data_IF_374146894043
#
_entry.id   IF_374146894043
#
_cell.length_a   1.000
_cell.length_b   1.000
_cell.length_c   1.000
_cell.angle_alpha   90.00
_cell.angle_beta   90.00
_cell.angle_gamma   90.00
#
_symmetry.space_group_name_H-M   'P 1'
#
loop_
_entity.id
_entity.type
_entity.pdbx_description
1 polymer ?
#
# COMPACT_ATOMS: atom_id res chain seq x y z
N UNK A 1 -27.23 27.41 42.96
CA UNK A 1 -27.99 25.84 42.83
C UNK A 1 -28.69 25.25 41.68
N UNK A 2 -28.05 24.61 41.24
CA UNK A 2 -28.10 24.02 39.36
C UNK A 2 -28.05 22.38 39.90
N UNK A 3 -28.79 21.76 39.74
CA UNK A 3 -29.08 20.06 40.00
C UNK A 3 -28.30 19.38 38.93
N UNK A 4 -27.30 18.56 39.02
CA UNK A 4 -26.93 17.89 38.52
C UNK A 4 -28.00 16.55 38.27
N UNK A 5 -28.22 15.92 36.81
CA UNK A 5 -29.05 14.89 36.21
C UNK A 5 -27.32 13.78 35.72
N UNK A 6 -28.02 12.44 37.18
CA UNK A 6 -27.33 11.52 36.77
C UNK A 6 -28.07 10.49 35.88
N UNK A 7 -27.23 10.39 34.67
CA UNK A 7 -27.66 9.12 33.80
C UNK A 7 -26.88 7.57 34.18
N UNK A 8 -28.46 7.52 34.26
CA UNK A 8 -28.02 5.58 34.28
C UNK A 8 -28.29 5.30 33.48
N UNK A 9 -27.41 3.69 33.05
CA UNK A 9 -27.47 2.93 31.91
C UNK A 9 -28.30 2.11 32.12
N UNK A 10 -29.31 1.54 31.00
CA UNK A 10 -30.24 0.56 30.66
C UNK A 10 -29.28 -0.90 30.62
N UNK A 11 -30.27 -1.91 30.88
CA UNK A 11 -29.50 -3.60 31.60
C UNK A 11 -29.95 -3.83 29.71
N UNK A 12 -28.66 -5.01 29.53
CA UNK A 12 -28.44 -5.19 28.06
C UNK A 12 -29.00 -6.53 28.34
N UNK A 13 -29.76 -6.91 27.25
CA UNK A 13 -30.53 -8.15 27.02
C UNK A 13 -29.68 -9.82 26.61
N UNK A 14 -30.10 -10.41 27.69
CA UNK A 14 -29.81 -12.02 27.35
C UNK A 14 -29.89 -12.16 25.99
N UNK A 15 -28.83 -12.93 25.30
CA UNK A 15 -29.01 -13.55 24.07
C UNK A 15 -29.64 -14.92 24.52
N UNK A 16 -30.31 -15.74 23.39
CA UNK A 16 -31.09 -17.07 23.90
C UNK A 16 -30.34 -17.99 23.61
N UNK A 17 -30.16 -18.96 24.33
CA UNK A 17 -29.36 -20.60 24.11
C UNK A 17 -29.81 -21.38 23.06
N UNK A 18 -29.02 -22.08 22.47
CA UNK A 18 -28.84 -23.19 21.59
C UNK A 18 -29.59 -24.24 21.80
N UNK A 19 -30.44 -25.15 21.31
CA UNK A 19 -30.69 -26.37 21.55
C UNK A 19 -29.88 -27.45 21.38
N UNK A 20 -29.90 -28.22 22.89
CA UNK A 20 -29.28 -29.44 23.01
C UNK A 20 -29.82 -30.63 22.66
N UNK A 21 -29.25 -31.45 21.28
CA UNK A 21 -29.42 -32.77 20.68
C UNK A 21 -29.79 -34.00 21.22
N UNK A 22 -30.65 -34.24 21.28
CA UNK A 22 -30.56 -35.70 21.94
C UNK A 22 -30.12 -36.80 21.14
N UNK A 23 -29.49 -37.76 22.08
CA UNK A 23 -28.94 -38.95 21.55
C UNK A 23 -29.84 -40.07 21.38
N UNK A 24 -29.90 -40.78 20.66
CA UNK A 24 -30.61 -41.96 19.64
C UNK A 24 -30.14 -43.16 19.51
N UNK A 25 -30.36 -43.88 20.85
CA UNK A 25 -29.38 -45.49 21.27
C UNK A 25 -30.04 -46.30 20.27
N UNK A 26 -29.61 -46.60 19.09
CA UNK A 26 -30.14 -47.73 17.67
C UNK A 26 -28.83 -49.26 17.53
N UNK A 27 -29.39 -49.98 18.41
CA UNK A 27 -28.99 -51.30 18.67
C UNK A 27 -28.81 -51.84 16.83
N UNK A 28 -27.41 -52.26 16.86
CA UNK A 28 -26.80 -52.80 15.24
C UNK A 28 -27.22 -54.35 15.21
N UNK A 29 -27.90 -54.70 14.07
CA UNK A 29 -28.25 -56.63 13.87
C UNK A 29 -26.83 -57.11 13.18
N UNK A 30 -26.41 -57.85 13.65
CA UNK A 30 -25.06 -58.51 13.02
C UNK A 30 -25.15 -59.49 11.88
N UNK A 31 -24.89 -59.26 10.54
CA UNK A 31 -24.38 -60.06 9.70
C UNK A 31 -24.85 -60.04 8.34
N UNK A 32 -23.97 -59.70 7.44
CA UNK A 32 -23.73 -60.41 6.12
C UNK A 32 -22.27 -59.73 5.48
N UNK A 33 -21.45 -61.20 5.22
CA UNK A 33 -20.39 -60.90 4.49
C UNK A 33 -20.61 -60.37 3.16
N UNK A 34 -20.40 -59.04 2.25
CA UNK A 34 -20.59 -58.92 1.31
C UNK A 34 -18.94 -58.79 0.75
N UNK A 35 -18.48 -59.83 -0.55
CA UNK A 35 -17.63 -59.69 -0.61
C UNK A 35 -17.41 -58.38 -1.88
N UNK A 36 -16.25 -57.82 -1.24
CA UNK A 36 -16.23 -56.70 -2.48
C UNK A 36 -15.84 -57.07 -3.77
N UNK A 37 -15.93 -55.85 -4.80
CA UNK A 37 -15.34 -56.00 -6.10
C UNK A 37 -14.09 -55.41 -6.09
N UNK A 38 -13.01 -55.70 -6.55
CA UNK A 38 -11.66 -55.15 -6.49
C UNK A 38 -11.61 -54.39 -8.21
N UNK A 39 -12.03 -53.28 -7.75
CA UNK A 39 -12.18 -52.25 -9.50
C UNK A 39 -11.01 -52.12 -9.68
N UNK A 40 -10.01 -52.65 -10.33
CA UNK A 40 -9.23 -51.78 -10.58
C UNK A 40 -9.03 -50.29 -10.76
N UNK A 41 -8.51 -49.33 -10.27
CA UNK A 41 -8.36 -48.21 -10.43
C UNK A 41 -7.95 -47.53 -11.75
N UNK A 42 -8.29 -47.01 -12.67
CA UNK A 42 -8.22 -46.86 -14.32
C UNK A 42 -6.86 -45.96 -14.08
N UNK A 43 -5.57 -46.45 -14.65
CA UNK A 43 -3.90 -45.38 -14.67
C UNK A 43 -4.47 -44.09 -15.41
N UNK A 44 -4.09 -43.65 -14.26
CA UNK A 44 -4.19 -41.99 -14.47
C UNK A 44 -3.21 -41.91 -15.85
N UNK A 45 -2.89 -41.34 -17.02
CA UNK A 45 -2.30 -41.11 -17.93
C UNK A 45 -1.61 -39.72 -17.43
N UNK A 46 -0.52 -39.97 -17.06
CA UNK A 46 0.08 -38.33 -16.46
C UNK A 46 0.58 -37.63 -18.02
N UNK A 47 0.10 -37.25 -18.44
CA UNK A 47 0.31 -36.13 -19.22
C UNK A 47 1.75 -35.87 -19.12
N UNK A 48 2.93 -36.07 -20.48
CA UNK A 48 4.11 -35.71 -19.82
C UNK A 48 4.22 -34.10 -19.49
N UNK A 49 4.63 -33.64 -18.46
CA UNK A 49 5.00 -32.13 -17.99
C UNK A 49 5.37 -31.55 -18.70
N UNK A 50 5.09 -31.18 -19.97
CA UNK A 50 5.45 -30.40 -21.18
C UNK A 50 7.05 -29.47 -20.31
N UNK A 51 8.55 -29.58 -20.81
CA UNK A 51 9.00 -29.16 -20.07
C UNK A 51 8.79 -27.68 -19.95
N UNK A 52 9.35 -26.57 -19.43
CA UNK A 52 9.37 -25.64 -18.59
C UNK A 52 10.79 -25.00 -19.79
N UNK A 53 10.57 -24.16 -20.70
CA UNK A 53 11.19 -23.20 -21.08
C UNK A 53 12.37 -23.06 -20.37
N UNK A 54 13.46 -22.48 -20.36
CA UNK A 54 14.18 -21.72 -18.87
C UNK A 54 13.65 -20.43 -18.89
N UNK A 55 12.69 -19.84 -17.87
CA UNK A 55 12.45 -18.78 -17.96
C UNK A 55 13.26 -17.60 -18.01
N UNK A 56 13.76 -16.92 -18.97
CA UNK A 56 14.78 -15.70 -19.14
C UNK A 56 14.86 -15.52 -17.36
N UNK A 57 16.23 -14.97 -17.17
CA UNK A 57 16.77 -14.26 -16.07
C UNK A 57 14.97 -13.13 -15.78
N UNK A 58 14.70 -13.01 -14.61
CA UNK A 58 13.80 -12.46 -14.33
C UNK A 58 14.66 -10.81 -13.80
N UNK A 59 14.65 -9.88 -14.89
CA UNK A 59 14.80 -8.67 -14.38
C UNK A 59 14.26 -7.96 -13.03
N UNK A 60 15.60 -7.99 -12.31
CA UNK A 60 15.48 -7.67 -10.52
C UNK A 60 14.23 -6.17 -10.84
N UNK A 61 13.81 -6.05 -9.41
CA UNK A 61 13.70 -4.79 -9.18
C UNK A 61 13.99 -4.86 -7.69
N UNK A 62 14.58 -3.25 -7.38
CA UNK A 62 15.63 -2.70 -6.84
C UNK A 62 14.18 -1.64 -5.81
N UNK A 63 14.14 -2.19 -4.47
CA UNK A 63 13.38 -1.50 -3.43
C UNK A 63 14.51 -0.53 -3.06
N UNK A 64 14.56 0.45 -2.16
CA UNK A 64 15.34 1.84 -1.94
C UNK A 64 14.03 2.59 -0.72
N UNK A 65 13.82 1.73 0.22
CA UNK A 65 13.35 2.95 2.01
C UNK A 65 13.86 3.99 1.83
N UNK A 66 14.01 5.57 1.52
CA UNK A 66 15.13 6.49 2.68
C UNK A 66 14.22 6.85 3.35
N UNK A 67 13.13 6.39 4.00
CA UNK A 67 12.20 7.01 4.83
C UNK A 67 10.89 5.86 5.37
N UNK A 68 10.82 6.21 6.61
CA UNK A 68 9.10 5.04 7.16
C UNK A 68 9.62 3.75 7.48
N UNK A 69 10.49 3.55 7.46
CA UNK A 69 11.11 1.41 7.81
C UNK A 69 11.37 1.54 9.47
N UNK A 70 10.63 1.01 9.71
CA UNK A 70 11.00 1.27 11.42
C UNK A 70 10.77 2.32 12.17
N UNK A 71 10.48 3.32 11.53
CA UNK A 71 9.87 4.66 11.98
C UNK A 71 8.71 5.35 11.45
N UNK A 72 8.13 6.46 12.14
CA UNK A 72 6.64 7.15 11.78
C UNK A 72 7.14 8.39 11.28
N UNK A 73 6.66 8.21 9.91
CA UNK A 73 7.31 9.74 9.05
C UNK A 73 8.21 9.28 8.23
N UNK A 74 8.65 10.28 7.89
CA UNK A 74 9.80 10.31 6.42
C UNK A 74 9.28 9.70 5.06
N UNK A 75 8.06 9.34 5.22
CA UNK A 75 7.89 7.97 4.27
C UNK A 75 8.67 8.46 2.80
N UNK A 76 9.56 7.59 2.21
CA UNK A 76 9.86 7.79 1.14
C UNK A 76 10.49 6.69 0.13
N UNK A 77 9.96 6.00 -0.06
CA UNK A 77 10.24 4.87 -1.33
C UNK A 77 10.83 5.19 -2.70
N UNK A 78 11.69 4.68 -3.10
CA UNK A 78 12.52 4.72 -4.51
C UNK A 78 12.39 2.65 -5.02
N UNK A 79 11.63 2.67 -6.37
CA UNK A 79 11.64 1.74 -6.92
C UNK A 79 12.10 1.70 -8.52
N UNK A 80 13.44 1.17 -8.26
CA UNK A 80 14.23 0.59 -9.67
C UNK A 80 14.35 -0.72 -10.31
N UNK A 81 13.73 -0.45 -11.83
CA UNK A 81 13.94 -1.69 -12.74
C UNK A 81 13.95 -1.00 -13.78
N UNK A 82 15.13 -1.76 -14.65
CA UNK A 82 15.62 -1.76 -15.92
C UNK A 82 16.34 -0.14 -16.11
N UNK A 83 16.33 0.38 -15.22
CA UNK A 83 17.60 1.55 -15.19
C UNK A 83 16.34 2.42 -14.70
N UNK A 84 15.20 2.58 -14.88
CA UNK A 84 13.76 3.33 -14.71
C UNK A 84 13.68 3.87 -13.12
N UNK A 85 13.03 4.71 -12.39
CA UNK A 85 13.50 4.64 -11.35
C UNK A 85 11.80 5.33 -10.89
N UNK A 86 11.23 4.86 -9.73
CA UNK A 86 9.74 6.11 -9.24
C UNK A 86 10.10 6.42 -8.29
N UNK A 87 9.63 6.88 -7.96
CA UNK A 87 9.40 7.88 -5.92
C UNK A 87 8.14 7.69 -5.76
N UNK A 88 8.02 6.80 -4.41
CA UNK A 88 6.49 7.36 -3.86
C UNK A 88 6.67 7.26 -2.69
N UNK A 89 5.84 9.01 -2.28
CA UNK A 89 6.21 9.68 -1.49
C UNK A 89 7.02 10.68 -1.31
N UNK A 90 6.89 11.13 -0.35
CA UNK A 90 8.52 11.81 -0.16
C UNK A 90 8.09 12.87 1.34
N UNK A 91 8.03 12.21 2.31
CA UNK A 91 7.84 13.21 3.91
C UNK A 91 8.48 13.74 4.43
N UNK A 92 7.67 14.03 5.43
CA UNK A 92 8.92 14.77 6.76
C UNK A 92 8.27 13.68 8.36
N UNK A 93 9.48 14.36 9.38
CA UNK A 93 8.62 14.09 10.56
C UNK A 93 9.18 14.85 11.14
N UNK A 94 8.29 14.99 12.42
CA UNK A 94 8.05 16.37 13.48
C UNK A 94 9.62 15.75 14.00
N UNK A 95 10.48 16.31 15.04
CA UNK A 95 11.11 16.27 15.46
C UNK A 95 10.36 15.95 17.41
N UNK A 96 11.46 15.24 18.21
CA UNK A 96 10.75 14.81 19.43
C UNK A 96 11.15 16.25 20.10
N UNK A 97 10.91 15.87 21.58
CA UNK A 97 11.31 16.49 22.73
C UNK A 97 12.85 16.86 22.43
N UNK A 98 13.80 15.63 22.52
CA UNK A 98 15.15 15.97 22.84
C UNK A 98 15.87 16.58 21.29
N UNK A 99 15.08 16.50 20.57
CA UNK A 99 15.71 17.22 19.20
C UNK A 99 15.67 19.22 19.27
N UNK A 100 16.45 19.69 19.94
CA UNK A 100 16.65 21.19 20.32
C UNK A 100 16.88 22.00 19.11
N UNK A 101 15.95 22.71 18.81
CA UNK A 101 15.95 23.76 17.36
C UNK A 101 15.97 23.37 15.92
N UNK A 102 15.59 22.00 16.28
CA UNK A 102 15.31 20.87 14.75
C UNK A 102 13.34 21.29 14.23
N UNK A 103 13.19 22.13 13.27
CA UNK A 103 11.88 22.27 13.06
C UNK A 103 11.11 21.33 12.36
N UNK A 104 12.19 20.42 11.31
CA UNK A 104 11.89 19.30 10.98
C UNK A 104 12.95 18.15 10.72
N UNK A 105 12.37 17.05 10.31
CA UNK A 105 13.55 16.16 9.64
C UNK A 105 12.76 15.43 8.93
N UNK A 106 13.84 15.50 7.25
CA UNK A 106 13.23 14.89 6.40
C UNK A 106 14.20 13.83 5.63
N UNK A 107 13.94 13.19 4.64
CA UNK A 107 14.98 12.14 4.00
C UNK A 107 16.36 12.47 3.04
N UNK A 108 17.31 11.81 3.56
CA UNK A 108 18.66 11.97 2.62
C UNK A 108 18.40 11.87 1.14
N UNK A 109 18.33 12.91 0.48
CA UNK A 109 17.96 13.10 -1.06
C UNK A 109 19.23 12.78 -2.00
N UNK A 110 20.47 12.70 -1.41
CA UNK A 110 21.72 12.56 -1.88
C UNK A 110 21.42 11.09 -3.17
N UNK A 111 21.16 10.00 -2.63
CA UNK A 111 20.53 9.00 -3.53
C UNK A 111 19.88 9.31 -4.83
N UNK A 112 18.56 10.08 -4.55
CA UNK A 112 17.75 9.98 -5.66
C UNK A 112 18.24 11.73 -6.60
N UNK A 113 19.00 12.12 -6.00
CA UNK A 113 19.94 13.50 -6.76
C UNK A 113 20.84 12.85 -7.06
N UNK A 114 21.62 12.01 -6.80
CA UNK A 114 22.91 11.35 -7.82
C UNK A 114 22.25 10.50 -9.01
N UNK A 115 20.85 9.71 -8.81
CA UNK A 115 19.98 9.09 -9.99
C UNK A 115 18.63 9.43 -10.95
N UNK A 116 18.86 11.61 -10.74
CA UNK A 116 17.94 12.26 -10.86
C UNK A 116 17.23 11.56 -12.31
N UNK A 117 18.15 11.38 -13.26
CA UNK A 117 17.98 11.09 -14.81
C UNK A 117 17.32 10.03 -15.14
N UNK A 118 17.38 9.02 -14.27
CA UNK A 118 16.25 7.63 -13.83
C UNK A 118 15.19 7.66 -13.72
N UNK A 119 14.92 9.19 -12.56
CA UNK A 119 13.52 9.19 -12.10
C UNK A 119 12.81 9.72 -13.10
N UNK A 120 11.56 8.80 -13.13
CA UNK A 120 10.16 9.23 -14.09
C UNK A 120 9.57 10.31 -13.63
N UNK A 121 8.99 9.96 -11.87
CA UNK A 121 8.24 11.08 -11.47
C UNK A 121 7.82 10.74 -9.71
N UNK A 122 7.74 11.49 -9.12
CA UNK A 122 7.28 11.05 -7.55
C UNK A 122 5.58 11.28 -7.52
N UNK A 123 5.12 9.88 -6.94
CA UNK A 123 3.74 9.37 -7.29
C UNK A 123 3.46 9.23 -6.14
N UNK A 124 2.44 10.32 -5.31
CA UNK A 124 1.80 10.20 -3.92
C UNK A 124 0.45 9.50 -3.79
N UNK A 125 0.49 9.35 -2.60
CA UNK A 125 -0.42 8.27 -2.04
C UNK A 125 -1.50 8.84 -1.41
N UNK A 126 -1.20 10.25 -0.70
CA UNK A 126 -2.12 10.80 0.09
C UNK A 126 -1.60 12.29 0.12
N UNK A 127 -2.32 12.81 1.17
CA UNK A 127 -1.49 14.19 1.37
C UNK A 127 -1.60 14.77 3.10
N UNK A 128 -0.84 13.73 3.74
CA UNK A 128 -0.70 14.09 5.14
C UNK A 128 1.27 14.28 5.21
N UNK A 129 1.31 15.20 6.31
CA UNK A 129 3.14 15.61 6.22
C UNK A 129 4.08 14.46 6.05
N UNK A 130 3.70 13.58 6.64
CA UNK A 130 4.81 12.38 6.97
C UNK A 130 4.60 11.61 4.99
N UNK A 131 4.11 12.24 4.68
CA UNK A 131 3.65 12.21 2.87
C UNK A 131 4.47 12.70 2.01
N UNK A 132 4.07 14.16 2.66
CA UNK A 132 4.42 15.35 1.41
C UNK A 132 5.03 16.62 1.79
N UNK A 133 5.34 16.26 3.35
CA UNK A 133 5.93 17.47 3.95
C UNK A 133 7.16 17.63 3.09
N UNK A 134 8.30 17.04 2.86
CA UNK A 134 9.72 16.99 2.31
C UNK A 134 9.54 17.37 0.34
N UNK A 135 8.38 17.32 -0.11
CA UNK A 135 8.56 17.86 -1.32
C UNK A 135 8.95 19.16 -2.00
N UNK A 136 8.97 19.88 -0.88
CA UNK A 136 9.63 21.66 -1.50
C UNK A 136 11.27 21.46 -1.37
N UNK A 137 11.61 20.39 -0.79
CA UNK A 137 12.87 20.53 -0.49
C UNK A 137 13.71 19.57 -1.77
N UNK A 138 13.06 18.61 -1.71
CA UNK A 138 13.18 17.41 -3.09
C UNK A 138 13.13 18.63 -4.44
N UNK A 139 12.32 19.16 -4.49
CA UNK A 139 12.40 20.09 -5.70
C UNK A 139 12.81 21.54 -5.66
N UNK A 140 13.92 21.85 -4.70
CA UNK A 140 14.59 22.39 -4.87
C UNK A 140 15.95 22.32 -5.00
N UNK A 141 16.20 20.47 -5.48
CA UNK A 141 17.70 20.08 -5.82
C UNK A 141 17.23 19.73 -7.67
N UNK A 142 16.14 19.44 -7.75
CA UNK A 142 15.50 19.04 -9.27
C UNK A 142 13.97 19.09 -9.64
N UNK A 143 13.96 19.06 -10.42
CA UNK A 143 12.26 19.42 -11.04
C UNK A 143 12.04 18.00 -11.49
N UNK A 144 10.36 17.17 -11.29
CA UNK A 144 10.59 16.13 -11.82
C UNK A 144 8.82 16.36 -11.61
N UNK A 145 8.01 15.73 -12.47
CA UNK A 145 6.57 15.27 -12.22
C UNK A 145 5.94 14.71 -11.08
N UNK A 146 4.96 15.50 -10.34
CA UNK A 146 4.42 14.79 -9.10
C UNK A 146 2.53 14.90 -9.80
N UNK A 147 2.75 13.14 -9.44
CA UNK A 147 1.67 12.39 -9.43
C UNK A 147 0.91 12.09 -8.07
N UNK A 148 -0.62 12.77 -7.94
CA UNK A 148 -1.53 12.78 -7.08
C UNK A 148 -2.94 12.70 -7.31
N UNK A 149 -3.85 12.73 -6.51
CA UNK A 149 -4.67 12.90 -6.61
C UNK A 149 -5.49 14.08 -6.12
N UNK A 150 -6.59 14.76 -7.07
CA UNK A 150 -6.85 16.31 -6.81
C UNK A 150 -6.88 17.04 -5.62
N UNK A 151 -7.38 16.34 -4.70
CA UNK A 151 -6.90 17.19 -3.14
C UNK A 151 -5.69 16.90 -3.14
N UNK A 152 -4.92 15.69 -3.13
CA UNK A 152 -3.59 15.82 -2.79
C UNK A 152 -2.64 16.52 -3.64
N UNK A 153 -2.95 16.81 -4.48
CA UNK A 153 -1.79 18.20 -5.66
C UNK A 153 -2.77 19.34 -5.13
N UNK A 154 -3.55 19.80 -4.55
CA UNK A 154 -4.14 20.81 -4.14
C UNK A 154 -3.50 21.36 -2.94
N UNK A 155 -2.88 20.54 -2.12
CA UNK A 155 -2.52 20.57 -0.95
C UNK A 155 -0.65 20.85 -1.17
N UNK A 156 -0.43 20.23 -1.65
CA UNK A 156 1.30 20.11 -2.33
C UNK A 156 1.18 21.83 -3.09
N UNK A 157 0.17 22.12 -3.97
CA UNK A 157 0.43 23.21 -4.62
C UNK A 157 0.79 24.35 -3.71
N UNK A 158 -0.34 24.07 -3.27
CA UNK A 158 -0.31 24.85 -1.43
C UNK A 158 1.39 25.56 -0.81
N UNK A 159 1.49 24.41 -0.63
CA UNK A 159 2.86 24.04 -0.07
C UNK A 159 3.54 24.79 -1.06
N UNK A 160 3.90 24.77 -1.90
CA UNK A 160 4.97 24.47 -2.94
C UNK A 160 4.86 26.59 -3.05
N UNK A 161 3.21 27.21 -3.12
CA UNK A 161 3.20 28.36 -3.27
C UNK A 161 4.50 29.42 -2.39
N UNK A 162 4.48 28.71 -1.15
CA UNK A 162 4.89 29.55 -0.18
C UNK A 162 7.03 29.50 -0.54
N UNK A 163 7.62 28.57 -1.21
CA UNK A 163 8.61 28.27 -1.56
C UNK A 163 8.87 28.83 -2.83
N UNK A 164 8.05 29.39 -3.91
CA UNK A 164 8.14 29.60 -4.98
C UNK A 164 8.05 29.26 -5.95
N UNK A 165 7.78 27.44 -6.06
CA UNK A 165 8.06 26.35 -6.56
C UNK A 165 6.40 25.39 -7.71
N UNK A 166 5.39 26.40 -7.21
CA UNK A 166 4.22 25.97 -7.30
C UNK A 166 4.18 26.08 -9.10
N UNK A 167 4.91 27.37 -9.46
CA UNK A 167 4.53 27.48 -11.34
C UNK A 167 6.09 26.89 -11.95
N UNK A 168 6.24 26.36 -11.20
CA UNK A 168 7.72 25.54 -11.43
C UNK A 168 7.45 23.99 -11.64
N UNK A 169 6.58 23.21 -11.19
CA UNK A 169 6.89 21.81 -10.76
C UNK A 169 5.22 21.65 -11.77
N UNK A 170 5.87 20.36 -12.44
CA UNK A 170 4.37 19.94 -13.14
C UNK A 170 3.48 18.60 -12.26
N UNK A 171 2.35 18.87 -12.36
CA UNK A 171 1.55 18.16 -11.48
C UNK A 171 0.83 17.61 -12.62
N UNK A 172 0.47 16.26 -12.37
CA UNK A 172 0.06 15.20 -12.87
C UNK A 172 -1.57 14.56 -12.22
N UNK A 173 -2.56 15.17 -12.58
CA UNK A 173 -3.96 14.29 -11.26
C UNK A 173 -3.89 13.39 -12.01
N UNK A 174 -4.27 12.30 -10.98
CA UNK A 174 -4.85 11.15 -11.23
C UNK A 174 -5.89 10.33 -10.84
N UNK A 175 -6.54 9.47 -11.01
CA UNK A 175 -7.80 9.53 -10.57
C UNK A 175 -7.66 7.45 -10.31
N UNK A 176 -8.21 6.98 -9.50
CA UNK A 176 -8.23 5.39 -8.99
C UNK A 176 -8.76 4.53 -10.28
N UNK A 177 -7.67 3.36 -10.62
CA UNK A 177 -8.04 2.67 -11.84
C UNK A 177 -7.48 3.17 -13.23
N UNK A 178 -6.72 4.35 -12.92
CA UNK A 178 -6.26 4.60 -14.06
C UNK A 178 -5.07 4.12 -14.48
N UNK A 179 -4.59 3.86 -15.26
CA UNK A 179 -3.40 3.07 -15.30
C UNK A 179 -2.39 4.28 -16.29
N UNK A 180 -1.11 4.40 -15.21
CA UNK A 180 -0.10 5.42 -15.76
C UNK A 180 1.27 4.52 -15.97
N UNK A 181 1.76 5.10 -17.54
CA UNK A 181 3.37 4.62 -18.04
C UNK A 181 4.40 5.67 -17.53
N UNK A 182 5.11 5.09 -16.91
CA UNK A 182 6.64 5.50 -15.62
C UNK A 182 7.26 4.59 -16.28
N UNK A 183 8.19 4.82 -17.40
CA UNK A 183 9.29 4.29 -18.40
C UNK A 183 8.98 2.74 -18.22
N UNK A 184 9.84 1.62 -17.56
CA UNK A 184 9.30 0.50 -17.15
C UNK A 184 8.14 -0.30 -16.80
N UNK A 185 7.27 0.82 -15.77
CA UNK A 185 6.62 0.86 -14.49
C UNK A 185 5.26 0.78 -14.89
N UNK A 186 4.11 0.26 -15.06
CA UNK A 186 3.00 0.54 -15.05
C UNK A 186 2.06 0.64 -13.70
N UNK A 187 1.64 2.01 -13.30
CA UNK A 187 1.07 1.89 -12.08
C UNK A 187 -0.26 2.66 -12.38
N UNK A 188 -1.13 1.62 -11.40
CA UNK A 188 -2.36 1.66 -11.41
C UNK A 188 -3.20 2.25 -9.58
N UNK A 189 -3.17 3.68 -9.31
CA UNK A 189 -3.49 4.44 -8.07
C UNK A 189 -5.22 3.32 -7.73
N UNK A 190 -4.83 2.87 -7.01
CA UNK A 190 -6.28 2.12 -6.02
C UNK A 190 -6.98 3.16 -4.96
N UNK A 191 -8.26 3.15 -5.04
CA UNK A 191 -8.57 4.12 -3.52
C UNK A 191 -8.63 3.23 -2.48
N UNK A 192 -8.80 3.84 -1.39
CA UNK A 192 -8.25 3.31 -0.40
C UNK A 192 -8.65 4.19 1.19
N UNK A 193 -9.31 3.82 1.90
CA UNK A 193 -9.98 4.21 2.98
C UNK A 193 -9.00 4.84 3.84
N UNK A 194 -8.65 5.67 4.18
CA UNK A 194 -7.88 6.46 5.18
C UNK A 194 -8.56 7.64 6.12
N UNK A 195 -7.83 8.37 6.80
CA UNK A 195 -8.41 9.68 8.03
C UNK A 195 -8.46 11.24 7.27
N UNK A 196 -7.85 10.94 5.41
CA UNK A 196 -7.76 12.28 4.78
C UNK A 196 -8.48 11.67 3.56
N UNK A 197 -9.65 12.57 3.01
CA UNK A 197 -10.13 12.29 1.16
C UNK A 197 -9.24 11.44 0.46
N UNK A 198 -9.28 10.99 -0.41
CA UNK A 198 -8.50 11.35 -2.01
C UNK A 198 -7.39 9.93 -1.45
N UNK A 199 -7.10 9.21 -0.77
CA UNK A 199 -5.62 8.57 -0.61
C UNK A 199 -6.13 7.53 -1.36
N UNK A 200 -5.24 6.93 -2.12
CA UNK A 200 -4.80 5.48 -2.81
C UNK A 200 -3.44 5.07 -2.28
N UNK A 201 -3.86 3.40 -2.89
CA UNK A 201 -2.66 2.67 -2.67
C UNK A 201 -1.94 2.73 -4.37
N UNK A 202 -0.88 1.94 -4.49
CA UNK A 202 -0.29 1.81 -6.32
C UNK A 202 -0.16 0.49 -6.12
N UNK A 203 -0.96 0.17 -6.73
CA UNK A 203 -0.50 -1.54 -7.66
C UNK A 203 0.97 -0.83 -9.03
N UNK A 204 1.86 -1.18 -8.57
CA UNK A 204 3.41 -1.18 -9.37
C UNK A 204 3.47 -2.09 -10.26
N UNK A 205 3.19 -2.18 -11.86
CA UNK A 205 3.43 -2.95 -12.64
C UNK A 205 4.74 -3.14 -13.47
N UNK A 206 5.71 -3.77 -13.26
CA UNK A 206 6.89 -4.13 -13.76
C UNK A 206 7.90 -5.17 -14.62
N UNK A 207 8.63 -5.08 -15.13
CA UNK A 207 9.03 -6.60 -16.05
C UNK A 207 9.56 -7.54 -14.70
N UNK A 208 9.67 -7.35 -13.62
CA UNK A 208 9.53 -8.64 -12.50
C UNK A 208 8.84 -9.20 -11.73
N UNK A 209 7.18 -8.03 -12.11
CA UNK A 209 6.37 -8.28 -11.49
C UNK A 209 5.50 -7.48 -10.70
N UNK A 210 4.43 -7.37 -10.41
CA UNK A 210 3.28 -6.17 -9.70
C UNK A 210 4.00 -6.20 -7.93
N UNK A 211 4.42 -5.04 -7.55
CA UNK A 211 4.28 -4.76 -6.28
C UNK A 211 3.12 -4.15 -6.02
N UNK A 212 2.53 -3.98 -4.72
CA UNK A 212 1.31 -3.04 -4.63
C UNK A 212 2.05 -2.72 -2.74
N UNK A 213 1.98 -1.13 -3.12
CA UNK A 213 2.33 0.10 -2.32
C UNK A 213 1.01 0.23 -1.44
N UNK A 214 1.01 0.32 -0.23
CA UNK A 214 -0.49 0.70 0.02
C UNK A 214 0.57 1.56 1.70
N UNK A 215 -0.58 2.46 1.93
CA UNK A 215 -0.16 2.99 3.53
C UNK A 215 -0.16 1.72 4.84
N UNK A 216 0.17 2.00 5.85
CA UNK A 216 0.29 1.51 6.80
C UNK A 216 -1.00 0.86 7.54
N UNK A 217 -1.82 1.85 7.37
CA UNK A 217 -2.94 1.37 7.83
C UNK A 217 -4.17 1.55 6.95
N UNK A 218 -4.17 1.32 5.95
CA UNK A 218 -4.96 0.94 5.05
C UNK A 218 -5.39 -0.32 4.31
N UNK A 219 -5.06 -1.46 4.85
CA UNK A 219 -5.13 -2.86 5.20
C UNK A 219 -6.20 -3.22 6.20
N UNK A 220 -6.87 -2.61 6.38
CA UNK A 220 -7.48 -2.95 7.52
C UNK A 220 -8.86 -2.90 6.67
N UNK A 221 -9.40 -3.89 5.76
CA UNK A 221 -10.58 -4.49 5.01
C UNK A 221 -11.66 -4.29 6.57
N UNK A 222 -12.51 -3.93 6.53
CA UNK A 222 -13.55 -3.61 7.11
C UNK A 222 -14.60 -4.91 6.72
#
# INVERSE_FOLDING_TARGET
MAQTKENNPAPRAKAPAAPKAAAANGTVPAGEKHTRPTTRRPYYNRRPRRAQQPKEAATPIHIYPLGGLGEVGKNMTVYECNGDMIIVDCGLVFPDSEMFGVDMVIPDFTFVVQNKDKIKGLLITHGHEDHIGSIPYLLQKFSLPVYGTRLTCGLIKNKLEEFGLAGKTKFVEIVPRQKIKLGCFTVEPIHVNHSIPDAVAFAIDSPAGTIIQTDRKSTRLN
#
